data_IF_087227582156
#
_entry.id   IF_087227582156
#
_cell.length_a   1.000
_cell.length_b   1.000
_cell.length_c   1.000
_cell.angle_alpha   90.00
_cell.angle_beta   90.00
_cell.angle_gamma   90.00
#
_symmetry.space_group_name_H-M   'P 1'
#
loop_
_entity.id
_entity.type
_entity.pdbx_description
1 polymer ?
#
# COMPACT_ATOMS: atom_id res chain seq x y z
N UNK A 1 -46.70 4.24 30.28
CA UNK A 1 -45.70 3.29 30.13
C UNK A 1 -45.15 3.34 28.93
N UNK A 2 -44.21 3.97 28.22
CA UNK A 2 -43.58 3.61 27.23
C UNK A 2 -42.73 4.28 26.46
N UNK A 3 -41.73 5.70 26.94
CA UNK A 3 -40.61 6.05 26.12
C UNK A 3 -39.53 6.14 25.91
N UNK A 4 -38.68 4.91 25.93
CA UNK A 4 -37.50 4.42 26.27
C UNK A 4 -37.18 3.52 25.48
N UNK A 5 -37.86 2.35 24.21
CA UNK A 5 -37.68 1.68 23.77
C UNK A 5 -36.49 2.42 21.99
N UNK A 6 -37.49 3.44 21.77
CA UNK A 6 -36.82 4.12 20.55
C UNK A 6 -35.35 4.75 20.15
N UNK A 7 -34.23 4.71 21.82
CA UNK A 7 -33.13 5.92 21.82
C UNK A 7 -32.39 4.79 21.72
N UNK A 8 -32.76 3.71 22.38
CA UNK A 8 -31.32 2.69 21.79
C UNK A 8 -30.84 1.65 21.04
N UNK A 9 -32.10 1.66 20.03
CA UNK A 9 -31.40 0.93 18.42
C UNK A 9 -31.03 2.36 17.57
N UNK A 10 -30.99 3.53 17.41
CA UNK A 10 -30.17 4.28 17.49
C UNK A 10 -29.07 4.55 17.15
N UNK A 11 -28.91 4.15 18.82
CA UNK A 11 -26.93 4.19 19.29
C UNK A 11 -26.50 2.94 19.13
N UNK A 12 -27.02 1.65 18.89
CA UNK A 12 -26.16 0.40 18.44
C UNK A 12 -26.11 0.58 16.96
N UNK A 13 -26.92 1.56 16.28
CA UNK A 13 -26.32 1.58 14.56
C UNK A 13 -25.72 2.64 14.33
N UNK A 14 -25.55 3.44 15.55
CA UNK A 14 -24.54 4.37 15.56
C UNK A 14 -23.37 3.99 15.27
N UNK A 15 -22.70 2.88 16.50
CA UNK A 15 -21.82 2.58 17.17
C UNK A 15 -21.56 1.29 16.34
N UNK A 16 -22.00 0.67 15.46
CA UNK A 16 -21.67 -0.20 14.13
C UNK A 16 -21.19 0.92 13.31
N UNK A 17 -21.80 1.21 12.59
CA UNK A 17 -21.68 2.18 11.36
C UNK A 17 -20.35 3.07 11.91
N UNK A 18 -19.73 3.52 13.17
CA UNK A 18 -18.55 4.14 13.28
C UNK A 18 -17.84 2.93 13.34
N UNK A 19 -18.03 1.92 13.97
CA UNK A 19 -16.78 0.89 14.17
C UNK A 19 -16.54 0.27 12.99
N UNK A 20 -17.33 0.06 11.96
CA UNK A 20 -17.48 -0.39 10.17
C UNK A 20 -16.13 0.69 9.99
N UNK A 21 -16.35 1.95 10.00
CA UNK A 21 -15.55 3.24 9.20
C UNK A 21 -14.10 3.02 9.80
N UNK A 22 -14.46 2.72 11.04
CA UNK A 22 -12.90 2.55 12.04
C UNK A 22 -12.09 1.32 11.22
N UNK A 23 -12.55 0.19 11.18
CA UNK A 23 -12.39 -1.05 10.84
C UNK A 23 -12.12 -0.88 9.15
N UNK A 24 -12.71 -0.61 8.52
CA UNK A 24 -12.57 -0.06 7.35
C UNK A 24 -11.08 1.11 6.97
N UNK A 25 -11.11 1.93 7.53
CA UNK A 25 -9.85 3.04 7.72
C UNK A 25 -8.60 2.35 8.20
N UNK A 26 -8.87 0.99 9.31
CA UNK A 26 -7.39 0.37 9.84
C UNK A 26 -7.36 -0.58 9.13
N UNK A 27 -7.85 -1.13 7.69
CA UNK A 27 -7.51 -2.20 7.10
C UNK A 27 -6.48 -1.87 5.77
N UNK A 28 -6.26 -0.16 5.37
CA UNK A 28 -5.39 0.39 4.46
C UNK A 28 -3.98 0.53 5.55
N UNK A 29 -3.20 -0.38 4.95
CA UNK A 29 -1.69 0.03 6.26
C UNK A 29 -1.51 1.09 5.75
N UNK A 30 -1.33 2.10 7.06
CA UNK A 30 -0.99 3.46 6.58
C UNK A 30 0.29 3.47 6.00
N UNK A 31 1.51 2.69 5.96
CA UNK A 31 2.72 2.41 5.09
C UNK A 31 2.15 2.19 3.68
N UNK A 32 1.21 2.23 2.97
CA UNK A 32 0.77 2.46 1.91
C UNK A 32 0.78 3.90 1.57
N UNK A 33 0.57 4.76 2.23
CA UNK A 33 0.18 6.27 2.11
C UNK A 33 1.44 6.62 1.39
N UNK A 34 1.15 6.88 0.14
CA UNK A 34 2.17 7.51 -1.02
C UNK A 34 2.27 8.40 -0.73
N UNK A 35 4.00 8.65 -0.25
CA UNK A 35 4.43 10.03 -0.09
C UNK A 35 4.01 11.36 -1.02
N UNK A 36 3.07 11.71 -0.87
CA UNK A 36 2.24 13.30 -1.76
C UNK A 36 3.14 14.35 -1.61
N UNK A 37 3.48 15.06 -2.07
CA UNK A 37 4.45 15.98 -2.57
C UNK A 37 3.79 17.01 -3.43
N UNK A 38 3.28 18.46 -2.80
CA UNK A 38 2.74 19.20 -3.91
C UNK A 38 3.87 20.67 -3.80
N UNK A 39 4.41 20.46 -4.85
CA UNK A 39 5.17 22.05 -5.62
C UNK A 39 4.27 22.64 -6.85
N UNK A 40 4.68 23.95 -6.34
CA UNK A 40 4.02 24.90 -7.35
C UNK A 40 5.06 24.41 -9.28
N UNK A 41 4.79 24.63 -10.10
CA UNK A 41 5.16 24.95 -11.65
C UNK A 41 6.49 25.48 -11.57
N UNK A 42 6.99 27.23 -11.24
CA UNK A 42 7.68 27.75 -10.75
C UNK A 42 8.92 27.40 -10.11
N UNK A 43 8.35 26.48 -8.52
CA UNK A 43 9.06 25.50 -7.89
C UNK A 43 10.22 24.69 -9.01
N UNK A 44 9.48 23.68 -9.57
CA UNK A 44 9.50 22.63 -10.81
C UNK A 44 10.44 22.89 -11.76
N UNK A 45 9.98 24.17 -12.06
CA UNK A 45 11.17 24.80 -13.39
C UNK A 45 12.29 24.80 -12.53
N UNK A 46 12.40 25.45 -11.40
CA UNK A 46 13.66 26.42 -11.27
C UNK A 46 14.47 25.38 -10.60
N UNK A 47 13.85 24.48 -9.85
CA UNK A 47 14.73 23.10 -9.49
C UNK A 47 14.52 21.66 -9.41
N UNK A 48 14.38 21.26 -10.84
CA UNK A 48 14.44 19.89 -11.42
C UNK A 48 14.97 18.63 -10.98
N UNK A 49 15.96 19.26 -10.02
CA UNK A 49 17.39 18.20 -9.90
C UNK A 49 16.55 17.69 -8.36
N UNK A 50 16.38 18.80 -7.36
CA UNK A 50 15.90 18.21 -6.47
C UNK A 50 14.09 17.61 -6.18
N UNK A 51 14.09 17.69 -7.27
CA UNK A 51 12.61 16.97 -7.26
C UNK A 51 12.56 15.89 -8.00
N UNK A 52 13.81 15.28 -8.72
CA UNK A 52 13.63 13.78 -8.84
C UNK A 52 14.51 13.47 -7.76
N UNK A 53 15.83 14.12 -7.04
CA UNK A 53 16.17 13.21 -6.27
C UNK A 53 14.91 12.91 -4.90
N UNK A 54 13.74 13.59 -4.76
CA UNK A 54 12.71 13.13 -3.84
C UNK A 54 12.40 12.11 -4.64
N UNK A 55 11.81 12.11 -6.16
CA UNK A 55 10.72 10.86 -6.55
C UNK A 55 12.21 9.50 -6.21
N UNK A 56 12.81 9.98 -6.58
CA UNK A 56 13.99 8.57 -6.99
C UNK A 56 13.91 7.71 -5.50
N UNK A 57 13.82 8.66 -3.94
CA UNK A 57 13.67 8.10 -2.47
C UNK A 57 11.93 7.53 -2.94
N UNK A 58 11.32 7.68 -3.73
CA UNK A 58 9.73 7.33 -3.34
C UNK A 58 8.71 7.89 -3.38
N UNK A 59 9.10 9.18 -3.36
CA UNK A 59 7.59 9.98 -3.45
C UNK A 59 7.00 10.40 -4.77
N UNK A 60 6.05 10.46 -4.64
CA UNK A 60 4.66 11.02 -5.97
C UNK A 60 5.03 12.89 -5.62
N UNK A 61 5.41 13.34 -7.03
CA UNK A 61 5.36 14.61 -6.85
C UNK A 61 4.06 15.35 -7.58
N UNK A 62 3.22 16.21 -7.23
CA UNK A 62 2.13 16.54 -7.97
C UNK A 62 2.91 17.99 -8.40
N UNK A 63 2.36 18.46 -9.45
CA UNK A 63 2.89 20.23 -9.85
C UNK A 63 2.13 20.68 -10.18
N UNK A 64 1.74 21.89 -9.69
CA UNK A 64 0.24 22.64 -9.39
C UNK A 64 0.57 24.12 -10.32
N UNK A 65 -0.25 24.51 -11.13
CA UNK A 65 -0.28 25.62 -11.84
C UNK A 65 -1.54 26.80 -11.04
N UNK A 66 -1.54 27.82 -10.32
CA UNK A 66 -3.39 28.57 -9.74
C UNK A 66 -3.74 26.90 -9.00
N UNK A 67 -3.20 26.83 -8.09
CA UNK A 67 -3.75 25.54 -7.05
C UNK A 67 -4.37 24.03 -7.77
N UNK A 68 -4.16 24.13 -9.58
CA UNK A 68 -4.59 23.23 -10.22
C UNK A 68 -3.17 22.02 -10.81
N UNK A 69 -3.57 21.00 -10.50
CA UNK A 69 -2.45 20.14 -10.65
C UNK A 69 -2.44 19.99 -12.11
N UNK A 70 -1.03 19.82 -12.45
CA UNK A 70 -0.99 19.87 -14.13
C UNK A 70 0.08 18.74 -14.84
N UNK A 71 0.82 18.48 -13.79
CA UNK A 71 1.85 17.25 -13.89
C UNK A 71 1.60 16.11 -12.82
N UNK A 72 1.91 14.81 -12.84
CA UNK A 72 2.21 14.06 -11.56
C UNK A 72 3.87 13.59 -11.96
N UNK A 73 4.89 13.63 -11.42
CA UNK A 73 6.13 13.05 -11.40
C UNK A 73 6.08 11.78 -10.23
N UNK A 74 6.31 10.68 -10.88
CA UNK A 74 6.49 9.17 -9.96
C UNK A 74 7.61 8.61 -10.11
N UNK A 75 7.90 7.67 -9.20
CA UNK A 75 9.14 6.79 -9.09
C UNK A 75 8.71 6.01 -10.49
N UNK A 76 9.80 5.49 -11.46
CA UNK A 76 9.48 4.82 -12.33
C UNK A 76 8.90 3.23 -11.66
N UNK A 77 7.66 2.72 -11.95
CA UNK A 77 7.43 1.62 -10.94
C UNK A 77 8.41 0.35 -11.67
N UNK A 78 9.15 -0.18 -10.89
CA UNK A 78 9.93 -1.16 -10.74
C UNK A 78 8.47 -2.03 -11.75
N UNK A 79 9.98 -2.74 -13.05
CA UNK A 79 8.92 -3.50 -13.59
C UNK A 79 8.69 -4.87 -12.90
N UNK A 80 7.65 -4.87 -12.07
CA UNK A 80 6.98 -5.84 -11.17
C UNK A 80 6.62 -7.16 -12.05
N UNK A 81 7.19 -7.93 -12.39
CA UNK A 81 6.39 -8.85 -13.38
C UNK A 81 4.75 -9.31 -12.42
N UNK A 82 3.59 -9.15 -13.59
CA UNK A 82 2.71 -9.27 -13.09
C UNK A 82 2.04 -10.56 -12.26
N UNK A 83 1.41 -10.70 -11.18
CA UNK A 83 1.06 -11.74 -10.89
C UNK A 83 0.90 -12.79 -11.88
N UNK A 84 -0.21 -12.41 -13.05
CA UNK A 84 -0.54 -13.15 -14.13
C UNK A 84 1.04 -14.21 -14.21
N UNK A 85 1.98 -13.36 -14.92
CA UNK A 85 2.94 -14.03 -15.59
C UNK A 85 3.61 -15.01 -14.72
N UNK A 86 4.13 -15.00 -13.55
CA UNK A 86 4.78 -15.20 -12.48
C UNK A 86 3.67 -16.70 -12.06
N UNK A 87 2.45 -16.70 -12.66
CA UNK A 87 1.40 -17.82 -11.94
C UNK A 87 1.92 -18.54 -13.49
N UNK A 88 1.70 -17.82 -14.38
CA UNK A 88 2.09 -18.57 -16.15
C UNK A 88 3.42 -19.03 -16.43
N UNK A 89 4.50 -18.67 -15.40
CA UNK A 89 6.28 -18.86 -15.57
C UNK A 89 6.03 -19.91 -14.58
N UNK A 90 5.15 -20.69 -13.33
CA UNK A 90 4.72 -21.76 -12.51
C UNK A 90 4.54 -22.93 -13.16
N UNK A 91 3.42 -22.26 -14.02
CA UNK A 91 2.82 -23.51 -14.48
C UNK A 91 3.70 -24.29 -15.68
N UNK A 92 4.34 -23.41 -16.76
CA UNK A 92 5.23 -23.50 -17.71
C UNK A 92 6.25 -24.62 -17.17
N UNK A 93 6.89 -23.93 -15.80
CA UNK A 93 7.75 -24.78 -15.15
C UNK A 93 7.42 -26.20 -14.51
N UNK A 94 5.82 -26.25 -14.56
CA UNK A 94 5.58 -27.56 -14.37
C UNK A 94 4.70 -27.85 -12.42
N UNK A 95 5.10 -26.46 -11.84
CA UNK A 95 5.10 -26.74 -10.33
C UNK A 95 3.43 -27.52 -10.29
N UNK A 96 3.75 -28.46 -8.99
CA UNK A 96 2.60 -28.75 -8.50
C UNK A 96 2.74 -28.50 -7.20
N UNK A 97 3.36 -27.03 -6.72
CA UNK A 97 2.47 -26.73 -5.41
C UNK A 97 1.24 -26.08 -5.03
N UNK A 98 0.39 -26.85 -4.13
CA UNK A 98 -0.65 -27.16 -3.73
C UNK A 98 -1.34 -25.84 -2.21
N UNK A 99 -1.59 -25.14 -2.44
CA UNK A 99 -2.40 -24.78 -0.84
C UNK A 99 -3.34 -26.17 -0.44
N UNK A 100 -2.76 -27.06 0.03
CA UNK A 100 -3.59 -27.59 1.19
C UNK A 100 -3.70 -27.25 2.63
N UNK A 101 -4.37 -27.70 3.54
CA UNK A 101 -4.60 -27.69 5.02
C UNK A 101 -3.70 -27.50 5.64
N UNK A 102 -2.27 -27.83 5.34
CA UNK A 102 -1.27 -27.47 6.62
C UNK A 102 -0.19 -26.76 5.93
N UNK A 103 -0.39 -26.08 4.79
CA UNK A 103 0.28 -24.43 4.35
C UNK A 103 1.27 -23.45 4.84
N UNK A 104 -0.17 -23.78 5.86
CA UNK A 104 0.04 -22.12 7.01
C UNK A 104 0.91 -22.55 7.66
N UNK A 105 0.94 -23.80 8.27
CA UNK A 105 1.92 -24.24 9.24
C UNK A 105 3.29 -24.73 8.65
N UNK A 106 3.33 -25.09 7.87
CA UNK A 106 4.54 -25.08 7.11
C UNK A 106 5.37 -23.67 6.60
N UNK A 107 4.48 -22.87 6.24
CA UNK A 107 5.39 -21.50 6.42
C UNK A 107 5.55 -20.93 7.82
N UNK A 108 4.96 -21.03 8.38
CA UNK A 108 5.33 -20.47 10.52
C UNK A 108 6.06 -21.22 10.47
N UNK A 109 6.38 -22.75 10.34
CA UNK A 109 7.89 -23.38 10.66
C UNK A 109 8.65 -22.89 10.06
N UNK A 110 9.12 -22.56 8.64
CA UNK A 110 10.08 -22.14 7.55
C UNK A 110 10.74 -20.72 8.30
N UNK A 111 9.46 -19.83 8.24
CA UNK A 111 9.69 -18.23 8.50
C UNK A 111 10.42 -18.11 10.49
N UNK A 112 9.81 -19.57 11.27
CA UNK A 112 10.50 -19.26 12.63
C UNK A 112 11.89 -20.24 12.44
N UNK A 113 12.53 -20.29 11.76
CA UNK A 113 13.59 -21.45 11.46
C UNK A 113 14.44 -20.56 10.55
N UNK A 114 14.35 -19.80 9.54
CA UNK A 114 15.18 -18.71 8.99
C UNK A 114 15.01 -17.36 9.59
N UNK A 115 14.74 -16.94 10.87
CA UNK A 115 14.61 -15.11 11.36
C UNK A 115 15.99 -14.71 11.32
N UNK A 116 17.21 -15.32 10.80
CA UNK A 116 18.52 -14.73 10.45
C UNK A 116 18.32 -13.24 9.95
N UNK A 117 19.27 -12.46 10.61
CA UNK A 117 19.27 -10.84 10.25
C UNK A 117 19.32 -11.03 8.55
N UNK A 118 18.73 -10.32 7.67
CA UNK A 118 18.87 -10.40 6.39
C UNK A 118 20.61 -9.11 6.24
N UNK A 119 21.44 -9.69 5.56
CA UNK A 119 22.59 -8.58 5.28
C UNK A 119 22.55 -8.40 3.95
N UNK A 120 21.70 -8.18 3.19
CA UNK A 120 21.77 -7.47 1.77
C UNK A 120 23.05 -6.91 1.10
N UNK A 121 23.27 -7.41 0.07
CA UNK A 121 24.68 -6.71 -0.43
C UNK A 121 24.25 -5.24 -0.56
N UNK A 122 25.57 -3.93 -0.24
CA UNK A 122 25.06 -2.92 -0.61
C UNK A 122 24.83 -2.88 -2.51
N UNK A 123 23.86 -2.29 -2.52
CA UNK A 123 23.46 -1.92 -4.02
C UNK A 123 23.98 -0.42 -4.13
N UNK A 124 25.23 -0.61 -4.87
CA UNK A 124 25.80 -0.08 -6.18
C UNK A 124 24.56 0.57 -6.98
#
# INVERSE_FOLDING_TARGET
>A
MTKNRCKRISWLRSTRKRKREKEEKAMYNQDMAKHVIHISDAEAASDFASLLDRVREGAEVVIEHDARPVAVVRPAEPQVRLLSESLRLAREHGSTATLDGDFARDLEEVINSHREPLNPPAWD
#
